data_IF_511339521857
#
_entry.id   IF_511339521857
#
_cell.length_a   1.000
_cell.length_b   1.000
_cell.length_c   1.000
_cell.angle_alpha   90.00
_cell.angle_beta   90.00
_cell.angle_gamma   90.00
#
_symmetry.space_group_name_H-M   'P 1'
#
loop_
_entity.id
_entity.type
_entity.pdbx_description
1 polymer ?
#
# COMPACT_ATOMS: atom_id res chain seq x y z
N UNK A 1 11.95 7.03 24.48
CA UNK A 1 12.60 6.85 22.76
C UNK A 1 11.24 6.36 21.49
N UNK A 2 10.43 6.92 21.39
CA UNK A 2 9.13 6.34 20.69
C UNK A 2 9.49 5.56 19.45
N UNK A 3 9.75 4.49 19.53
CA UNK A 3 9.77 3.01 18.29
C UNK A 3 8.71 3.55 17.51
N UNK A 4 8.73 4.64 16.67
CA UNK A 4 8.22 4.98 15.46
C UNK A 4 8.71 4.30 14.26
N UNK A 5 8.10 3.71 13.40
CA UNK A 5 8.08 2.97 12.31
C UNK A 5 7.62 3.73 11.52
N UNK A 6 7.97 4.59 10.48
CA UNK A 6 7.34 4.93 9.74
C UNK A 6 6.27 4.44 8.61
N UNK A 7 7.27 3.14 8.05
CA UNK A 7 6.32 2.01 6.99
C UNK A 7 5.13 1.45 7.50
N UNK A 8 4.76 1.01 9.00
CA UNK A 8 4.18 0.37 9.79
C UNK A 8 2.85 1.98 9.46
N UNK A 9 2.94 3.35 10.07
CA UNK A 9 2.15 3.92 9.99
C UNK A 9 1.52 4.09 8.80
N UNK A 10 2.43 4.13 7.79
CA UNK A 10 2.29 4.16 6.42
C UNK A 10 1.14 3.18 5.82
N UNK A 11 1.24 1.68 5.88
CA UNK A 11 0.66 0.81 6.07
C UNK A 11 -0.68 0.97 6.45
N UNK A 12 -0.55 1.47 7.48
CA UNK A 12 -2.02 1.68 8.19
C UNK A 12 -2.70 3.07 7.58
N UNK A 13 -2.39 3.73 7.15
CA UNK A 13 -2.92 4.84 6.23
C UNK A 13 -3.52 3.88 5.11
N UNK A 14 -2.67 3.19 4.33
CA UNK A 14 -2.94 2.75 2.99
C UNK A 14 -4.20 1.68 3.13
N UNK A 15 -4.47 0.82 4.47
CA UNK A 15 -5.13 0.05 4.44
C UNK A 15 -6.26 0.42 4.75
N UNK A 16 -6.77 2.07 5.68
CA UNK A 16 -7.63 2.92 5.69
C UNK A 16 -8.13 3.23 3.98
N UNK A 17 -7.33 3.85 3.09
CA UNK A 17 -7.39 4.26 1.76
C UNK A 17 -8.30 3.22 0.92
N UNK A 18 -7.32 1.90 1.26
CA UNK A 18 -8.08 0.86 0.45
C UNK A 18 -9.08 0.34 0.76
N UNK A 19 -9.57 0.90 2.35
CA UNK A 19 -11.59 -0.11 2.22
C UNK A 19 -11.70 1.33 2.27
N UNK A 20 -11.70 2.67 1.29
CA UNK A 20 -12.56 3.45 1.07
C UNK A 20 -12.59 3.09 -0.56
N UNK A 21 -11.46 2.92 -1.06
CA UNK A 21 -11.11 3.28 -2.82
C UNK A 21 -11.87 1.90 -3.62
N UNK A 22 -11.99 0.66 -2.69
CA UNK A 22 -12.32 -0.65 -2.81
C UNK A 22 -13.45 -0.67 -3.53
N UNK A 23 -14.09 -1.72 -4.14
CA UNK A 23 -15.31 -1.70 -4.74
C UNK A 23 -15.84 -2.82 -4.06
N UNK A 24 -15.04 -4.17 -3.71
CA UNK A 24 -15.60 -4.68 -2.72
C UNK A 24 -16.24 -4.28 -1.64
N UNK A 25 -17.44 -5.53 -0.94
CA UNK A 25 -18.53 -5.23 -0.81
C UNK A 25 -17.56 -4.66 1.09
N UNK A 26 -18.23 -3.93 1.90
CA UNK A 26 -17.69 -3.94 2.79
C UNK A 26 -17.37 -5.06 4.00
N UNK A 27 -16.22 -5.20 4.45
CA UNK A 27 -15.89 -6.62 5.11
C UNK A 27 -15.33 -7.68 4.05
N UNK A 28 -15.58 -7.18 2.61
CA UNK A 28 -14.21 -8.08 2.13
C UNK A 28 -12.89 -7.81 1.69
N UNK A 29 -12.21 -8.26 0.68
CA UNK A 29 -10.77 -8.18 0.32
C UNK A 29 -10.06 -7.12 0.52
N UNK A 30 -10.71 -6.00 0.46
CA UNK A 30 -10.65 -4.35 0.21
C UNK A 30 -9.52 -4.45 -1.18
N UNK A 31 -10.01 -4.84 -2.17
CA UNK A 31 -9.07 -5.31 -3.24
C UNK A 31 -8.94 -3.77 -4.00
N UNK A 32 -7.58 -3.35 -4.49
CA UNK A 32 -7.83 -2.31 -5.63
C UNK A 32 -6.60 -2.27 -6.26
N UNK A 33 -6.61 -2.05 -7.55
CA UNK A 33 -5.61 -2.16 -8.42
C UNK A 33 -4.36 -1.95 -8.20
N UNK A 34 -2.95 -2.74 -8.73
CA UNK A 34 -1.73 -2.09 -8.34
C UNK A 34 -1.38 -0.50 -8.68
N UNK A 35 -1.61 0.18 -9.71
CA UNK A 35 -1.70 0.81 -10.23
C UNK A 35 -1.90 2.54 -9.28
N UNK A 36 -3.55 2.15 -8.47
CA UNK A 36 -4.13 3.20 -7.77
C UNK A 36 -3.15 2.78 -6.28
N UNK A 37 -2.63 1.78 -5.91
CA UNK A 37 -2.00 1.35 -4.91
C UNK A 37 -0.62 2.08 -4.60
N UNK A 38 0.01 1.94 -6.06
CA UNK A 38 1.53 2.54 -5.94
C UNK A 38 1.25 4.01 -6.31
N UNK A 39 0.48 4.63 -7.09
CA UNK A 39 0.26 5.79 -6.67
C UNK A 39 0.27 6.46 -5.06
N UNK A 40 -0.99 5.98 -4.48
CA UNK A 40 -1.05 6.43 -3.15
C UNK A 40 -0.06 6.29 -2.28
N UNK A 41 0.59 4.97 -2.15
CA UNK A 41 1.80 4.53 -1.71
C UNK A 41 3.29 5.64 -2.01
N UNK A 42 3.46 5.68 -2.88
CA UNK A 42 4.29 6.92 -3.40
C UNK A 42 4.14 7.98 -3.39
N UNK A 43 2.78 8.69 -3.06
CA UNK A 43 2.51 9.95 -2.90
C UNK A 43 2.42 10.32 -1.18
N UNK A 44 2.34 9.51 -0.21
CA UNK A 44 2.33 9.24 1.02
C UNK A 44 4.10 9.14 1.82
N UNK A 45 4.02 8.31 1.31
CA UNK A 45 5.73 8.06 1.36
C UNK A 45 6.50 9.24 1.05
N UNK A 46 6.56 10.46 0.30
CA UNK A 46 6.76 11.36 -0.10
C UNK A 46 6.76 12.69 0.44
N UNK A 47 5.96 12.26 1.32
CA UNK A 47 4.94 13.40 2.22
C UNK A 47 6.31 14.38 3.25
N UNK A 48 6.52 13.15 4.48
CA UNK A 48 7.72 13.43 5.65
C UNK A 48 8.69 12.65 4.77
N UNK A 49 9.03 12.35 3.76
CA UNK A 49 10.24 11.82 3.77
C UNK A 49 11.26 10.84 4.53
N UNK A 50 10.95 10.41 5.32
CA UNK A 50 11.31 9.16 5.90
C UNK A 50 11.22 7.77 5.59
N UNK A 51 10.49 7.64 4.20
CA UNK A 51 11.00 6.09 3.06
C UNK A 51 11.60 6.86 1.84
N UNK A 52 12.72 6.39 1.88
CA UNK A 52 13.51 6.80 0.50
C UNK A 52 12.76 6.26 -0.38
N UNK A 53 12.81 6.82 -1.70
CA UNK A 53 12.57 6.51 -2.91
C UNK A 53 13.12 4.56 -3.16
N UNK A 54 14.15 4.40 -2.79
CA UNK A 54 14.75 3.40 -2.84
C UNK A 54 13.85 2.38 -1.96
N UNK A 55 14.04 2.41 -1.04
CA UNK A 55 12.61 1.75 0.03
C UNK A 55 11.25 1.63 -1.03
N UNK A 56 10.49 2.90 -1.46
CA UNK A 56 9.45 2.97 -2.49
C UNK A 56 9.47 1.99 -3.07
N UNK A 57 10.52 1.97 -3.97
CA UNK A 57 10.46 1.30 -4.97
C UNK A 57 10.79 -0.41 -5.13
N UNK A 58 11.52 -0.99 -3.76
CA UNK A 58 11.82 -2.21 -3.31
C UNK A 58 10.71 -2.24 -2.59
N UNK A 59 10.04 -2.02 -1.98
CA UNK A 59 8.29 -2.42 -1.39
C UNK A 59 7.27 -2.73 -2.90
N UNK A 60 7.40 -1.47 -3.34
CA UNK A 60 6.50 -1.45 -5.14
C UNK A 60 6.95 -2.41 -5.78
N UNK A 61 7.79 -3.02 -5.65
CA UNK A 61 8.54 -4.07 -6.66
C UNK A 61 7.95 -5.40 -6.30
N UNK A 62 7.99 -5.91 -4.72
CA UNK A 62 7.28 -6.52 -3.91
C UNK A 62 5.98 -7.09 -4.35
N UNK A 63 5.37 -5.50 -4.21
CA UNK A 63 3.81 -6.00 -4.22
C UNK A 63 3.34 -5.80 -5.39
N UNK A 64 3.91 -5.64 -6.32
CA UNK A 64 3.62 -5.93 -8.11
C UNK A 64 3.88 -7.32 -8.16
N UNK A 65 4.94 -8.32 -8.05
CA UNK A 65 4.85 -9.32 -8.11
C UNK A 65 4.03 -10.24 -7.59
N UNK A 66 3.09 -9.69 -6.75
CA UNK A 66 2.17 -10.38 -5.65
C UNK A 66 0.76 -9.98 -6.07
N UNK A 67 0.29 -9.04 -7.26
CA UNK A 67 -0.66 -8.36 -7.89
C UNK A 67 -0.68 -9.33 -9.19
N UNK A 68 0.43 -9.12 -9.86
CA UNK A 68 0.28 -10.02 -11.19
C UNK A 68 -0.04 -11.45 -10.72
N UNK A 69 0.44 -12.35 -9.66
CA UNK A 69 -0.22 -13.72 -9.61
C UNK A 69 -1.86 -13.33 -9.28
N UNK A 70 -2.88 -11.77 -8.78
CA UNK A 70 -3.89 -11.68 -8.65
C UNK A 70 -4.32 -10.75 -9.60
N UNK A 71 -4.19 -11.25 -10.68
CA UNK A 71 -4.81 -10.26 -12.07
C UNK A 71 -4.83 -8.13 -11.85
N UNK A 72 -3.37 -8.66 -11.57
CA UNK A 72 -2.60 -6.96 -11.49
C UNK A 72 -3.95 -6.38 -9.99
N UNK A 73 -4.15 -7.39 -8.91
CA UNK A 73 -4.98 -6.37 -7.87
C UNK A 73 -4.02 -6.93 -6.41
N UNK A 74 -4.58 -5.62 -5.50
CA UNK A 74 -3.47 -5.92 -4.39
C UNK A 74 -4.63 -5.97 -3.71
N UNK A 75 -4.37 -6.70 -2.45
CA UNK A 75 -4.81 -7.72 -1.83
C UNK A 75 -4.48 -6.81 -0.60
N UNK A 76 -4.75 -5.73 0.27
CA UNK A 76 -4.63 -5.40 1.61
C UNK A 76 -4.46 -5.80 2.81
N UNK A 77 -5.24 -7.24 2.82
CA UNK A 77 -5.73 -7.96 4.19
C UNK A 77 -4.28 -8.94 4.45
N UNK A 78 -3.57 -8.79 3.74
CA UNK A 78 -2.29 -9.86 3.84
C UNK A 78 -1.22 -9.16 4.29
N UNK A 79 -1.10 -7.33 4.64
CA UNK A 79 -0.56 -6.61 5.30
C UNK A 79 -0.40 -6.39 6.42
#
# INVERSE_FOLDING_TARGET
ISCWNPLQSLLSSMKQACEILTRDPEGGAARIPFETFSFLYSYLAGIDGEISETETQAFLQGIKEQADQHSGMVLIRHF
#
